data_IF_983927613064
#
_entry.id   IF_983927613064
#
_cell.length_a   1.000
_cell.length_b   1.000
_cell.length_c   1.000
_cell.angle_alpha   90.00
_cell.angle_beta   90.00
_cell.angle_gamma   90.00
#
_symmetry.space_group_name_H-M   'P 1'
#
loop_
_entity.id
_entity.type
_entity.pdbx_description
1 polymer ?
#
# COMPACT_ATOMS: atom_id res chain seq x y z
N UNK A 1 -13.58 -16.66 -3.14
CA UNK A 1 -13.13 -17.64 -3.34
C UNK A 1 -11.85 -18.92 -3.15
N UNK A 2 -11.63 -19.86 -3.48
CA UNK A 2 -10.42 -20.57 -4.00
C UNK A 2 -10.05 -19.87 -5.83
N UNK A 3 -11.02 -19.71 -6.09
CA UNK A 3 -10.93 -19.72 -7.50
C UNK A 3 -10.80 -18.10 -7.50
N UNK A 4 -11.12 -17.07 -6.77
CA UNK A 4 -10.56 -15.77 -6.95
C UNK A 4 -9.26 -15.02 -6.49
N UNK A 5 -8.12 -16.67 -6.48
CA UNK A 5 -7.15 -16.30 -5.96
C UNK A 5 -6.10 -16.14 -7.13
N UNK A 6 -5.55 -14.90 -7.07
CA UNK A 6 -4.49 -15.16 -8.66
C UNK A 6 -4.42 -16.03 -9.03
N UNK A 7 -3.58 -16.87 -8.58
CA UNK A 7 -2.78 -18.10 -8.83
C UNK A 7 -3.66 -19.46 -9.88
N UNK A 8 -5.18 -18.95 -9.41
CA UNK A 8 -5.99 -20.21 -9.89
C UNK A 8 -6.96 -19.12 -11.25
N UNK A 9 -7.10 -17.75 -10.62
CA UNK A 9 -7.71 -16.94 -11.34
C UNK A 9 -6.77 -16.60 -13.43
N UNK A 10 -5.60 -16.31 -12.78
CA UNK A 10 -4.56 -15.63 -13.60
C UNK A 10 -3.90 -17.15 -13.76
N UNK A 11 -3.20 -17.73 -13.43
CA UNK A 11 -2.29 -18.79 -13.03
C UNK A 11 -2.31 -19.95 -13.46
N UNK A 12 -1.63 -20.97 -13.64
CA UNK A 12 -1.87 -22.17 -14.23
C UNK A 12 -1.97 -23.36 -12.97
N UNK A 13 -2.17 -22.43 -11.61
CA UNK A 13 -1.98 -23.58 -10.63
C UNK A 13 -3.24 -24.22 -9.95
N UNK A 14 -3.19 -25.69 -9.51
CA UNK A 14 -2.25 -26.16 -10.04
C UNK A 14 -1.88 -26.78 -11.44
N UNK A 15 -1.13 -27.02 -12.03
CA UNK A 15 -0.57 -27.63 -13.39
C UNK A 15 -0.35 -29.23 -13.35
N UNK A 16 -1.27 -30.22 -14.01
CA UNK A 16 -0.92 -31.56 -14.21
C UNK A 16 0.34 -32.28 -14.65
N UNK A 17 1.19 -30.81 -15.54
CA UNK A 17 2.79 -31.37 -16.08
C UNK A 17 3.67 -31.27 -15.03
N UNK A 18 3.20 -30.41 -14.04
CA UNK A 18 4.02 -29.91 -13.17
C UNK A 18 4.65 -28.45 -13.68
N UNK A 19 4.56 -27.78 -14.53
CA UNK A 19 5.01 -27.03 -14.97
C UNK A 19 4.10 -25.44 -14.61
N UNK A 20 4.25 -24.70 -13.86
CA UNK A 20 3.84 -23.47 -13.32
C UNK A 20 4.31 -22.09 -14.07
N UNK A 21 3.62 -21.58 -14.73
CA UNK A 21 3.53 -20.78 -15.33
C UNK A 21 3.25 -19.17 -14.64
N UNK A 22 3.62 -18.39 -14.15
CA UNK A 22 3.43 -17.35 -13.28
C UNK A 22 2.71 -16.43 -14.02
N UNK A 23 1.90 -16.42 -14.41
CA UNK A 23 1.15 -15.64 -15.87
C UNK A 23 0.26 -14.22 -14.85
N UNK A 24 0.37 -14.58 -13.89
CA UNK A 24 -0.08 -13.80 -12.60
C UNK A 24 0.51 -11.95 -12.39
N UNK A 25 1.94 -12.30 -12.64
CA UNK A 25 2.94 -11.28 -12.76
C UNK A 25 3.00 -10.94 -11.78
N UNK A 26 2.77 -9.51 -11.78
CA UNK A 26 2.85 -8.56 -10.14
C UNK A 26 1.61 -8.47 -9.46
N UNK A 27 0.56 -9.03 -10.42
CA UNK A 27 -0.25 -8.99 -9.43
C UNK A 27 -0.67 -10.58 -8.62
N UNK A 28 -0.11 -10.18 -7.33
CA UNK A 28 0.38 -11.49 -5.98
C UNK A 28 -0.47 -10.62 -5.15
N UNK A 29 -1.39 -11.29 -4.48
CA UNK A 29 -2.14 -11.01 -3.08
C UNK A 29 -3.18 -9.78 -3.40
N UNK A 30 -3.02 -8.86 -2.94
CA UNK A 30 -3.69 -7.69 -2.59
C UNK A 30 -3.52 -6.68 -3.57
N UNK A 31 -2.02 -6.64 -4.40
CA UNK A 31 -2.15 -6.35 -6.20
C UNK A 31 -2.90 -6.85 -6.64
N UNK A 32 -3.59 -7.98 -6.50
CA UNK A 32 -4.67 -8.32 -7.61
C UNK A 32 -6.04 -7.86 -7.06
N UNK A 33 -6.25 -8.01 -6.19
CA UNK A 33 -7.64 -8.05 -5.13
C UNK A 33 -7.82 -6.80 -5.81
N UNK A 34 -7.14 -5.64 -5.30
CA UNK A 34 -7.25 -4.11 -5.38
C UNK A 34 -7.53 -3.66 -6.78
N UNK A 35 -6.68 -4.31 -8.08
CA UNK A 35 -6.31 -3.88 -9.25
C UNK A 35 -7.81 -4.26 -9.78
N UNK A 36 -8.15 -5.43 -9.69
CA UNK A 36 -9.14 -6.02 -10.49
C UNK A 36 -10.55 -5.86 -9.79
N UNK A 37 -10.53 -5.13 -8.50
CA UNK A 37 -11.84 -4.98 -7.67
C UNK A 37 -12.18 -6.36 -7.23
N UNK A 38 -11.92 -7.37 -6.89
CA UNK A 38 -11.93 -8.26 -6.45
C UNK A 38 -12.05 -8.29 -4.83
N UNK A 39 -12.98 -8.43 -4.22
CA UNK A 39 -13.10 -8.30 -2.96
C UNK A 39 -12.85 -9.95 -1.42
N UNK A 40 -11.65 -9.41 -1.06
CA UNK A 40 -11.35 -10.86 -0.18
C UNK A 40 -11.90 -11.16 0.63
N UNK A 41 -11.89 -12.02 1.58
CA UNK A 41 -12.74 -11.84 2.89
C UNK A 41 -12.08 -11.25 4.07
N UNK A 42 -10.71 -11.00 3.99
CA UNK A 42 -10.14 -10.05 4.66
C UNK A 42 -9.05 -9.27 4.17
N UNK A 43 -8.89 -7.68 3.77
CA UNK A 43 -8.00 -7.31 3.08
C UNK A 43 -6.92 -7.46 3.53
N UNK A 44 -5.97 -7.39 2.51
CA UNK A 44 -4.16 -7.42 3.49
C UNK A 44 -4.34 -6.15 4.23
N UNK A 45 -3.61 -6.36 5.62
CA UNK A 45 -3.29 -5.47 6.41
C UNK A 45 -4.42 -5.11 7.54
N UNK A 46 -5.49 -6.21 7.09
CA UNK A 46 -6.75 -5.82 7.78
C UNK A 46 -6.55 -6.37 9.43
N UNK A 47 -6.91 -5.34 10.31
CA UNK A 47 -6.79 -5.78 12.20
C UNK A 47 -7.84 -5.28 12.35
N UNK A 48 -8.59 -5.72 13.76
CA UNK A 48 -9.90 -4.85 14.01
C UNK A 48 -9.04 -4.49 16.04
N UNK A 49 -9.56 -3.61 16.31
CA UNK A 49 -9.03 -3.23 17.57
C UNK A 49 -10.46 -3.16 18.21
N UNK A 50 -10.00 -3.34 19.66
CA UNK A 50 -10.95 -2.59 20.50
C UNK A 50 -11.02 -1.04 21.18
N UNK A 51 -10.18 -0.42 20.33
CA UNK A 51 -10.62 0.67 20.41
C UNK A 51 -10.18 1.63 18.80
N UNK A 52 -11.17 2.90 18.72
CA UNK A 52 -11.20 3.35 17.54
C UNK A 52 -9.86 4.66 17.67
N UNK A 53 -9.09 4.28 16.18
CA UNK A 53 -8.18 5.51 15.69
C UNK A 53 -8.77 6.33 15.01
N UNK A 54 -8.25 7.66 14.55
CA UNK A 54 -8.79 8.77 14.03
C UNK A 54 -7.22 9.17 13.24
N UNK A 55 -6.98 9.67 11.74
CA UNK A 55 -6.57 10.47 11.01
C UNK A 55 -5.86 11.26 10.79
N UNK A 56 -5.28 12.79 10.71
CA UNK A 56 -5.69 13.30 10.09
C UNK A 56 -4.46 14.52 9.77
N UNK A 57 -4.33 15.29 9.13
CA UNK A 57 -3.23 16.94 9.04
C UNK A 57 -2.14 15.75 8.21
N UNK A 58 -2.70 15.12 7.23
CA UNK A 58 -1.72 14.57 5.53
C UNK A 58 -0.77 15.12 5.29
N UNK A 59 0.46 15.41 4.96
CA UNK A 59 1.36 16.03 4.45
C UNK A 59 2.16 15.14 3.74
N UNK A 60 2.52 15.55 2.50
CA UNK A 60 2.98 14.61 1.56
C UNK A 60 3.74 15.56 0.74
N UNK A 61 5.40 15.88 1.32
CA UNK A 61 6.11 16.53 0.69
C UNK A 61 7.56 16.38 -0.14
N UNK A 62 8.09 16.63 -0.86
CA UNK A 62 9.31 15.84 -1.55
C UNK A 62 9.85 16.80 -0.83
N UNK A 63 11.32 16.41 -0.38
CA UNK A 63 12.64 16.90 0.16
C UNK A 63 14.39 15.89 -0.41
N UNK A 64 14.50 16.87 -1.44
CA UNK A 64 15.73 16.14 -1.71
C UNK A 64 15.01 14.75 -3.02
N UNK A 65 15.84 13.65 -2.54
CA UNK A 65 15.87 12.37 -2.66
C UNK A 65 14.91 12.01 -2.11
N UNK A 66 13.89 12.10 -1.13
CA UNK A 66 13.33 11.52 -0.47
C UNK A 66 11.40 12.31 -1.03
N UNK A 67 9.87 11.90 -0.26
CA UNK A 67 9.23 11.99 -0.09
C UNK A 67 8.62 11.68 1.32
N UNK A 68 8.64 12.71 2.11
CA UNK A 68 8.22 12.92 3.36
C UNK A 68 6.67 12.84 3.60
N UNK A 69 6.14 11.65 4.11
CA UNK A 69 4.71 11.68 4.52
C UNK A 69 4.38 11.53 6.13
N UNK A 70 3.96 12.68 6.65
CA UNK A 70 3.66 13.36 7.78
C UNK A 70 2.35 13.25 8.11
N UNK A 71 1.80 12.78 9.39
CA UNK A 71 0.20 12.26 9.44
C UNK A 71 -0.05 12.69 11.24
N UNK A 72 -1.14 13.22 11.71
CA UNK A 72 -1.59 12.82 12.78
C UNK A 72 -2.41 11.51 13.53
N UNK A 73 -1.58 10.66 14.09
CA UNK A 73 -2.76 9.20 14.35
C UNK A 73 -3.22 9.84 15.83
N UNK A 74 -4.68 9.52 16.36
CA UNK A 74 -5.19 9.90 17.45
C UNK A 74 -5.77 8.58 17.80
N UNK A 75 -5.64 8.35 19.07
CA UNK A 75 -6.70 7.23 19.88
C UNK A 75 -7.95 7.65 20.47
N UNK A 76 -9.25 7.71 19.47
CA UNK A 76 -10.54 8.61 19.77
C UNK A 76 -11.57 7.20 20.32
N UNK A 77 -10.99 5.93 21.19
CA UNK A 77 -11.70 5.46 21.70
C UNK A 77 -11.64 5.60 23.00
N UNK A 78 -11.87 4.49 24.40
CA UNK A 78 -12.10 4.67 25.62
C UNK A 78 -10.93 3.61 26.22
N UNK A 79 -10.45 3.04 25.59
CA UNK A 79 -9.27 1.85 26.00
C UNK A 79 -7.65 2.20 24.99
N UNK A 80 -6.89 1.94 25.50
CA UNK A 80 -5.69 1.96 25.05
C UNK A 80 -5.51 1.01 24.13
N UNK A 81 -4.69 1.27 22.85
CA UNK A 81 -4.73 0.62 21.95
C UNK A 81 -3.01 0.66 21.19
N UNK A 82 -3.28 -0.01 20.04
CA UNK A 82 -2.00 -0.13 18.84
C UNK A 82 -2.48 -0.05 17.63
N UNK A 83 -2.19 1.57 16.70
CA UNK A 83 -2.42 0.77 15.33
C UNK A 83 -1.10 0.52 14.62
N UNK A 84 -1.35 0.20 13.34
CA UNK A 84 -0.61 0.15 12.20
C UNK A 84 -0.55 0.57 10.65
N UNK A 85 -0.23 1.86 10.97
CA UNK A 85 -0.19 2.77 9.95
C UNK A 85 0.83 2.51 8.71
N UNK A 86 -0.27 2.24 7.45
CA UNK A 86 0.33 1.54 6.14
C UNK A 86 0.52 2.86 5.40
N UNK A 87 1.13 2.86 4.63
CA UNK A 87 1.72 3.89 3.13
C UNK A 87 1.58 3.04 2.17
N UNK A 88 0.90 3.13 1.28
CA UNK A 88 1.05 3.17 -0.28
C UNK A 88 0.97 3.68 -1.08
N UNK A 89 1.90 3.57 -1.99
CA UNK A 89 1.95 4.64 -3.57
C UNK A 89 1.20 3.93 -4.57
N UNK A 90 0.48 4.58 -5.20
CA UNK A 90 0.20 4.19 -6.50
C UNK A 90 0.93 5.65 -7.67
N UNK A 91 1.04 4.34 -8.91
CA UNK A 91 1.88 5.50 -10.43
C UNK A 91 0.84 6.00 -10.88
N UNK A 92 0.77 6.99 -11.43
CA UNK A 92 -0.92 7.37 -12.20
C UNK A 92 -0.68 7.31 -13.50
N UNK A 93 1.13 7.68 -14.09
CA UNK A 93 1.06 8.11 -15.02
C UNK A 93 2.24 7.02 -15.38
N UNK A 94 2.48 5.75 -15.15
CA UNK A 94 3.58 4.48 -15.70
C UNK A 94 3.25 4.14 -17.02
N UNK A 95 4.85 4.15 -17.58
CA UNK A 95 4.75 3.25 -18.74
C UNK A 95 4.52 2.03 -19.21
N UNK A 96 4.71 1.37 -17.57
CA UNK A 96 4.18 -0.02 -17.84
C UNK A 96 3.43 -1.33 -16.72
N UNK A 97 2.62 -1.39 -17.17
CA UNK A 97 1.41 -2.12 -16.03
C UNK A 97 2.02 -1.80 -14.71
N UNK A 98 1.43 -1.66 -14.08
CA UNK A 98 1.69 -2.33 -12.13
C UNK A 98 0.01 -2.20 -11.50
N UNK A 99 0.61 -2.81 -10.48
CA UNK A 99 -0.97 -2.99 -8.98
C UNK A 99 -1.04 -1.37 -8.53
N UNK A 100 -2.24 -0.96 -8.83
CA UNK A 100 -3.04 0.09 -8.01
C UNK A 100 -2.43 0.88 -7.29
N UNK A 101 -1.58 -0.19 -6.17
CA UNK A 101 -1.44 0.67 -5.43
C UNK A 101 -0.62 -0.79 -4.59
N UNK A 102 0.91 0.57 -4.06
CA UNK A 102 1.80 -1.07 -3.69
C UNK A 102 1.96 -0.29 -2.12
N UNK A 103 2.28 -1.09 -0.79
CA UNK A 103 2.37 -0.54 0.08
C UNK A 103 4.32 -0.47 0.12
N UNK A 104 4.53 0.27 1.14
CA UNK A 104 6.15 1.03 0.46
C UNK A 104 6.70 1.66 2.02
N UNK A 105 5.76 1.68 3.12
CA UNK A 105 6.34 2.09 4.69
C UNK A 105 5.31 1.81 5.28
N UNK A 106 5.35 1.08 6.43
CA UNK A 106 4.33 1.25 7.54
C UNK A 106 4.74 1.37 8.94
N UNK A 107 4.31 1.92 9.85
CA UNK A 107 4.74 2.44 11.51
C UNK A 107 3.36 2.20 12.32
N UNK A 108 4.07 1.30 13.18
CA UNK A 108 3.02 1.01 14.46
C UNK A 108 3.11 1.96 15.87
N UNK A 109 2.05 2.98 15.79
CA UNK A 109 1.81 3.48 17.52
C UNK A 109 1.05 2.96 18.31
N UNK A 110 1.04 3.28 19.62
CA UNK A 110 1.04 2.78 20.55
C UNK A 110 0.29 4.13 21.41
N UNK A 111 -1.00 4.41 21.70
CA UNK A 111 -1.41 5.19 21.93
C UNK A 111 -2.81 5.21 23.23
N UNK A 112 -2.49 6.22 24.22
CA UNK A 112 -3.54 5.88 25.41
C UNK A 112 -5.03 6.39 24.98
N UNK A 113 -6.12 6.30 25.57
CA UNK A 113 -7.09 7.23 25.48
C UNK A 113 -7.01 8.60 24.80
N UNK A 114 -7.74 9.02 23.85
CA UNK A 114 -7.75 10.76 23.42
C UNK A 114 -6.05 11.19 23.55
N UNK A 115 -4.89 10.50 23.65
CA UNK A 115 -3.69 10.68 23.09
C UNK A 115 -3.31 10.75 20.87
N UNK A 116 -2.74 11.47 20.98
CA UNK A 116 -1.71 12.02 19.91
C UNK A 116 -0.74 11.55 19.25
N UNK A 117 -0.35 11.09 18.05
CA UNK A 117 1.31 10.97 17.63
C UNK A 117 1.23 11.54 16.25
N UNK A 118 2.38 12.49 16.20
CA UNK A 118 2.38 12.83 14.96
C UNK A 118 3.66 11.29 14.35
N UNK A 119 3.16 11.09 13.39
CA UNK A 119 4.07 10.01 12.40
C UNK A 119 4.67 10.33 11.21
N UNK A 120 5.93 10.46 11.04
CA UNK A 120 6.89 10.89 9.86
C UNK A 120 8.11 9.37 9.40
N UNK A 121 6.93 9.24 8.05
CA UNK A 121 7.52 8.45 7.28
C UNK A 121 7.95 8.48 6.03
N UNK A 122 9.74 8.44 5.98
CA UNK A 122 10.69 9.03 4.66
C UNK A 122 10.34 7.35 3.43
N UNK A 123 10.02 8.19 2.07
CA UNK A 123 9.91 7.38 1.04
C UNK A 123 11.30 7.58 0.08
N UNK A 124 11.75 7.06 0.06
CA UNK A 124 13.46 6.87 -1.37
C UNK A 124 13.08 7.11 -2.93
N UNK A 125 13.80 6.80 -3.34
CA UNK A 125 13.70 6.59 -4.97
C UNK A 125 12.74 5.04 -4.88
N UNK A 126 13.15 3.97 -4.68
CA UNK A 126 12.95 2.73 -4.43
C UNK A 126 11.08 2.75 -4.38
N UNK A 127 10.64 3.75 -3.43
CA UNK A 127 8.91 3.80 -3.08
C UNK A 127 8.41 3.92 -4.61
N UNK A 128 8.49 4.35 -5.90
CA UNK A 128 8.05 5.32 -6.70
C UNK A 128 9.10 4.42 -8.08
N UNK A 129 9.98 3.84 -7.95
CA UNK A 129 10.45 3.00 -9.12
C UNK A 129 9.70 1.38 -9.37
N UNK A 130 10.15 1.07 -10.21
CA UNK A 130 9.67 -0.11 -10.96
C UNK A 130 10.61 -0.59 -11.47
N UNK A 131 10.86 -2.35 -12.21
CA UNK A 131 11.89 -2.81 -13.22
C UNK A 131 11.23 -2.68 -14.32
N UNK A 132 11.93 -2.23 -15.34
CA UNK A 132 12.01 -2.13 -16.42
C UNK A 132 12.76 -3.99 -17.36
N UNK A 133 11.82 -4.88 -18.14
CA UNK A 133 13.24 -5.84 -18.66
C UNK A 133 13.78 -5.40 -19.77
N UNK A 134 13.08 -3.91 -20.20
CA UNK A 134 14.19 -3.72 -21.46
C UNK A 134 15.56 -2.90 -21.32
N UNK A 135 15.67 -2.53 -19.92
CA UNK A 135 16.66 -1.83 -19.52
C UNK A 135 17.09 -2.33 -18.13
N UNK A 136 18.66 -2.13 -18.37
CA UNK A 136 19.26 -3.23 -16.69
C UNK A 136 19.28 -1.72 -15.97
N UNK A 137 17.82 -2.28 -15.03
CA UNK A 137 17.69 -1.96 -13.30
C UNK A 137 16.45 -1.37 -13.17
N UNK A 138 16.19 -0.85 -12.09
CA UNK A 138 15.02 0.26 -11.41
C UNK A 138 14.84 1.50 -12.32
N UNK A 139 14.01 1.45 -12.52
CA UNK A 139 13.48 3.06 -13.42
C UNK A 139 12.49 3.54 -12.49
N UNK A 140 12.65 4.95 -12.71
CA UNK A 140 12.00 6.16 -12.24
C UNK A 140 11.59 6.83 -12.84
N UNK A 141 10.34 7.20 -13.37
CA UNK A 141 9.51 7.96 -14.09
C UNK A 141 8.95 9.11 -13.63
N UNK A 142 9.21 10.46 -14.25
CA UNK A 142 8.86 11.73 -14.11
C UNK A 142 7.22 11.72 -14.00
N UNK A 143 7.00 12.06 -12.92
CA UNK A 143 5.19 12.01 -13.20
C UNK A 143 4.05 12.16 -11.54
N UNK A 144 3.06 12.00 -11.71
CA UNK A 144 2.16 12.06 -10.71
C UNK A 144 2.27 10.47 -9.94
N UNK A 145 2.27 11.07 -8.25
CA UNK A 145 2.66 9.36 -7.45
C UNK A 145 1.08 10.17 -6.58
N UNK A 146 0.13 9.31 -6.08
CA UNK A 146 -1.18 9.16 -5.45
C UNK A 146 -0.25 8.52 -4.22
N UNK A 147 -0.47 9.12 -3.09
CA UNK A 147 0.10 8.21 -1.57
C UNK A 147 -0.91 8.43 -0.91
N UNK A 148 -1.30 6.86 -0.60
CA UNK A 148 -2.32 6.44 0.30
C UNK A 148 -2.34 5.76 1.78
N UNK A 149 -2.76 6.53 2.67
CA UNK A 149 -2.67 6.28 3.69
C UNK A 149 -3.72 5.79 4.32
N UNK A 150 -3.63 4.13 5.55
CA UNK A 150 -4.90 3.85 5.82
C UNK A 150 -4.46 2.69 6.91
N UNK A 151 -5.45 2.32 7.45
CA UNK A 151 -5.17 0.87 8.54
C UNK A 151 -4.86 -0.51 7.69
N UNK A 152 -5.97 -0.35 6.65
CA UNK A 152 -5.75 -1.72 5.71
C UNK A 152 -5.14 -1.28 4.54
N UNK A 153 -5.08 -2.19 3.41
CA UNK A 153 -4.88 -2.30 2.06
C UNK A 153 -6.30 -1.79 1.60
N UNK A 154 -7.35 -1.59 2.16
CA UNK A 154 -8.86 -1.43 1.67
C UNK A 154 -9.58 -0.07 2.94
N UNK A 155 -8.84 0.10 3.62
CA UNK A 155 -9.12 0.94 4.92
C UNK A 155 -8.09 1.98 4.62
N UNK A 156 -8.34 3.13 3.72
CA UNK A 156 -7.85 4.28 3.00
C UNK A 156 -8.57 5.64 3.66
N UNK A 157 -7.61 6.36 4.15
CA UNK A 157 -8.37 7.21 5.09
C UNK A 157 -7.94 8.67 4.89
N UNK A 158 -6.55 8.58 4.55
CA UNK A 158 -6.29 10.38 3.55
C UNK A 158 -5.75 9.66 2.44
N UNK A 159 -5.38 10.72 1.59
CA UNK A 159 -4.63 10.94 -0.01
C UNK A 159 -3.59 11.89 -0.11
N UNK A 160 -2.56 11.84 -0.79
CA UNK A 160 -1.99 12.83 -1.07
C UNK A 160 -1.57 12.74 -2.40
N UNK A 161 -0.81 14.21 -3.07
CA UNK A 161 0.04 13.34 -4.59
C UNK A 161 1.16 14.05 -3.97
N UNK A 162 2.16 13.75 -5.30
CA UNK A 162 3.32 14.46 -5.18
C UNK A 162 3.92 14.01 -6.19
N UNK A 163 4.82 14.87 -6.95
CA UNK A 163 5.82 15.21 -8.18
C UNK A 163 6.73 14.17 -8.27
N UNK A 164 6.98 13.49 -8.62
CA UNK A 164 9.08 12.63 -9.06
C UNK A 164 9.66 14.09 -9.97
#
# INVERSE_FOLDING_TARGET
>A
ALEDSPAHALATYPDENLIIDHTEGLYVGYRYFDSYGVQPAYAFGHGLSYTSFDYSDLSVEKSGEEVVVRLTVTNSGDVAGAEVVQVYVEDDESSLERPKKELKAFEKVRLEPGASAELVLSLGEDAFSFYDPSVPGWVLEPGAFTVHVGGSSDDIRLQGQVAW
#
